data_IF_809296082079
#
_entry.id   IF_809296082079
#
_cell.length_a   1.000
_cell.length_b   1.000
_cell.length_c   1.000
_cell.angle_alpha   90.00
_cell.angle_beta   90.00
_cell.angle_gamma   90.00
#
_symmetry.space_group_name_H-M   'P 1'
#
loop_
_entity.id
_entity.type
_entity.pdbx_description
1 polymer ?
#
# COMPACT_ATOMS: atom_id res chain seq x y z
N UNK A 1 -34.49 47.83 13.04
CA UNK A 1 -33.27 47.06 12.12
C UNK A 1 -32.52 45.62 13.33
N UNK A 2 -33.69 45.52 13.80
CA UNK A 2 -33.28 43.42 14.32
C UNK A 2 -33.96 42.44 13.36
N UNK A 3 -35.10 42.40 12.58
CA UNK A 3 -35.59 41.57 11.76
C UNK A 3 -35.25 40.68 10.68
N UNK A 4 -33.90 41.41 9.87
CA UNK A 4 -33.15 41.39 9.12
C UNK A 4 -32.06 40.55 8.91
N UNK A 5 -31.68 40.14 10.56
CA UNK A 5 -30.25 39.41 10.74
C UNK A 5 -30.44 38.01 10.69
N UNK A 6 -31.49 37.36 10.94
CA UNK A 6 -32.13 35.74 11.03
C UNK A 6 -32.68 35.58 10.20
N UNK A 7 -32.46 35.88 8.83
CA UNK A 7 -32.71 35.62 7.56
C UNK A 7 -31.46 34.85 6.84
N UNK A 8 -30.22 35.48 7.14
CA UNK A 8 -29.30 34.67 6.90
C UNK A 8 -28.81 33.41 7.40
N UNK A 9 -29.53 33.21 8.52
CA UNK A 9 -29.18 31.47 9.33
C UNK A 9 -29.63 30.35 9.14
N UNK A 10 -30.50 30.66 7.61
CA UNK A 10 -31.68 29.78 7.45
C UNK A 10 -31.07 29.16 5.74
N UNK A 11 -29.74 29.50 5.27
CA UNK A 11 -29.59 28.49 4.15
C UNK A 11 -28.88 27.27 4.72
N UNK A 12 -29.29 26.27 4.65
CA UNK A 12 -28.65 25.30 5.17
C UNK A 12 -28.15 25.00 3.58
N UNK A 13 -26.53 25.75 4.30
CA UNK A 13 -25.51 25.17 2.77
C UNK A 13 -25.14 23.10 2.83
N UNK A 14 -26.23 23.34 1.86
CA UNK A 14 -26.05 21.92 1.01
C UNK A 14 -24.85 22.17 0.16
N UNK A 15 -23.84 21.77 0.80
CA UNK A 15 -23.02 21.77 0.03
C UNK A 15 -22.86 20.41 -0.55
N UNK A 16 -22.95 20.16 -2.14
CA UNK A 16 -23.16 18.72 -2.27
C UNK A 16 -21.65 18.00 -2.11
N UNK A 17 -22.30 17.30 -1.30
CA UNK A 17 -21.51 15.99 -1.31
C UNK A 17 -21.24 16.28 -2.72
N UNK A 18 -19.83 16.01 -3.37
CA UNK A 18 -19.14 15.96 -4.17
C UNK A 18 -19.17 14.34 -4.36
N UNK A 19 -20.04 13.73 -4.85
CA UNK A 19 -20.65 12.44 -5.41
C UNK A 19 -18.98 11.96 -6.12
N UNK A 20 -18.09 11.23 -5.15
CA UNK A 20 -16.78 11.29 -5.27
C UNK A 20 -16.92 9.98 -6.12
N UNK A 21 -16.85 9.73 -7.79
CA UNK A 21 -17.37 8.86 -8.44
C UNK A 21 -16.14 8.13 -7.95
N UNK A 22 -16.12 6.98 -7.83
CA UNK A 22 -15.07 5.97 -7.62
C UNK A 22 -13.96 5.38 -8.95
N UNK A 23 -12.32 6.33 -8.41
CA UNK A 23 -11.69 5.74 -9.31
C UNK A 23 -11.51 4.65 -10.06
N UNK A 24 -11.48 4.79 -11.40
CA UNK A 24 -11.34 3.67 -12.54
C UNK A 24 -10.22 2.96 -11.96
N UNK A 25 -9.14 3.40 -11.86
CA UNK A 25 -8.07 2.97 -11.45
C UNK A 25 -7.50 3.07 -10.22
N UNK A 26 -7.06 2.47 -9.49
CA UNK A 26 -5.98 2.85 -8.64
C UNK A 26 -4.34 2.10 -8.56
N UNK A 27 -3.26 3.06 -8.49
CA UNK A 27 -1.77 3.09 -8.92
C UNK A 27 -1.07 3.18 -7.99
N UNK A 28 -0.29 1.70 -7.20
CA UNK A 28 0.14 1.76 -5.93
C UNK A 28 1.50 1.73 -6.21
N UNK A 29 2.14 3.41 -6.08
CA UNK A 29 3.72 3.38 -6.53
C UNK A 29 4.58 2.80 -5.32
N UNK A 30 5.38 2.38 -4.81
CA UNK A 30 6.19 2.22 -3.82
C UNK A 30 8.12 2.23 -5.04
N UNK A 31 8.52 3.54 -3.87
CA UNK A 31 9.93 3.14 -4.41
C UNK A 31 11.08 3.08 -3.86
N UNK A 32 11.38 2.10 -4.00
CA UNK A 32 12.48 1.47 -3.48
C UNK A 32 13.55 2.09 -2.45
N UNK A 33 13.86 2.39 -1.05
CA UNK A 33 15.10 2.80 -0.43
C UNK A 33 14.89 4.43 -0.49
N UNK A 34 13.30 4.83 -0.98
CA UNK A 34 13.39 6.30 -1.23
C UNK A 34 13.68 7.43 0.30
N UNK A 35 14.34 7.80 0.66
CA UNK A 35 14.09 8.80 2.46
C UNK A 35 12.92 9.96 1.74
N UNK A 36 12.59 10.05 2.91
CA UNK A 36 11.46 11.37 3.21
C UNK A 36 11.68 12.43 2.62
N UNK A 37 13.24 12.81 2.68
CA UNK A 37 13.58 14.22 2.59
C UNK A 37 14.15 14.39 1.18
N UNK A 38 14.22 12.85 0.41
CA UNK A 38 14.90 13.07 -1.60
C UNK A 38 14.21 13.81 -2.17
N UNK A 39 13.02 14.02 -2.21
CA UNK A 39 12.23 14.69 -2.89
C UNK A 39 12.13 16.20 -2.82
N UNK A 40 12.37 16.21 -1.13
CA UNK A 40 12.21 17.99 -1.31
C UNK A 40 14.12 18.30 -1.55
N UNK A 41 15.07 17.78 -1.17
CA UNK A 41 16.55 17.71 -1.66
C UNK A 41 17.02 17.47 -2.69
N UNK A 42 16.09 17.31 -3.67
CA UNK A 42 16.19 16.94 -5.18
C UNK A 42 15.15 17.57 -6.09
N UNK A 43 14.40 18.80 -5.47
CA UNK A 43 13.08 19.09 -5.45
C UNK A 43 13.57 20.01 -7.05
N UNK A 44 14.86 20.59 -7.37
CA UNK A 44 15.04 21.29 -8.61
C UNK A 44 15.21 20.68 -9.71
N UNK A 45 15.65 19.16 -9.56
CA UNK A 45 15.67 18.46 -10.69
C UNK A 45 14.72 17.82 -10.41
N UNK A 46 13.70 17.73 -10.06
CA UNK A 46 12.14 17.10 -10.69
C UNK A 46 11.15 17.83 -12.04
N UNK A 47 11.08 17.51 -13.20
CA UNK A 47 10.41 18.34 -13.57
C UNK A 47 8.60 18.23 -12.95
N UNK A 48 7.55 19.03 -13.38
CA UNK A 48 6.03 19.22 -12.80
C UNK A 48 5.42 18.23 -13.14
N UNK A 49 5.40 17.14 -13.91
CA UNK A 49 4.76 15.98 -14.48
C UNK A 49 5.04 14.90 -13.39
N UNK A 50 5.87 14.67 -12.55
CA UNK A 50 6.10 13.97 -11.74
C UNK A 50 5.70 13.63 -10.51
N UNK A 51 6.96 13.27 -9.60
CA UNK A 51 6.91 13.87 -7.97
C UNK A 51 6.66 15.15 -7.59
N UNK A 52 6.61 16.24 -8.45
CA UNK A 52 5.80 17.64 -7.94
C UNK A 52 4.51 17.51 -7.93
N UNK A 53 4.15 16.79 -8.89
CA UNK A 53 2.62 16.63 -9.29
C UNK A 53 1.84 15.98 -8.38
N UNK A 54 2.99 15.12 -8.08
CA UNK A 54 2.06 13.91 -6.99
C UNK A 54 2.16 14.97 -5.28
N UNK A 55 3.38 15.15 -4.82
CA UNK A 55 3.49 16.40 -3.37
C UNK A 55 2.95 17.67 -3.58
N UNK A 56 2.23 18.15 -4.73
CA UNK A 56 1.76 19.72 -4.73
C UNK A 56 0.37 19.99 -5.16
N UNK A 57 0.00 18.83 -5.82
CA UNK A 57 -1.62 18.81 -6.45
C UNK A 57 -2.38 17.29 -5.46
N UNK A 58 -1.82 16.88 -4.69
CA UNK A 58 -2.09 16.02 -3.91
C UNK A 58 -2.13 15.61 -2.49
N UNK A 59 -2.34 14.73 -1.90
CA UNK A 59 -2.31 14.83 -0.04
C UNK A 59 -0.50 14.06 -0.35
N UNK A 60 0.31 14.91 0.68
CA UNK A 60 1.27 14.92 1.14
C UNK A 60 1.42 14.15 2.52
N UNK A 61 2.06 12.92 3.09
CA UNK A 61 1.99 12.96 4.77
C UNK A 61 3.56 12.63 5.05
N UNK A 62 3.91 14.10 5.47
CA UNK A 62 5.74 13.54 5.64
C UNK A 62 5.96 12.69 7.04
N UNK A 63 5.01 12.47 8.30
CA UNK A 63 5.35 12.22 9.76
C UNK A 63 4.84 10.26 8.95
N UNK A 64 5.00 9.87 8.24
CA UNK A 64 4.62 8.38 7.91
C UNK A 64 5.66 7.44 8.37
N UNK A 65 5.79 6.76 9.06
CA UNK A 65 6.66 5.54 9.40
C UNK A 65 6.18 4.48 9.31
N UNK A 66 6.83 3.15 9.68
CA UNK A 66 6.82 1.78 9.69
C UNK A 66 6.82 1.89 10.95
N UNK A 67 5.85 1.36 11.85
CA UNK A 67 5.66 0.69 13.03
C UNK A 67 6.25 -0.85 13.57
N UNK A 68 7.13 -1.08 12.46
CA UNK A 68 8.16 -2.21 12.89
C UNK A 68 9.36 -2.52 12.72
N UNK A 69 10.00 -3.56 13.64
CA UNK A 69 11.54 -3.45 13.23
C UNK A 69 12.17 -3.82 12.39
N UNK A 70 11.84 -4.66 11.30
CA UNK A 70 12.44 -5.44 10.39
C UNK A 70 11.87 -4.59 9.10
N UNK A 71 12.59 -3.54 8.82
CA UNK A 71 12.22 -2.62 7.03
C UNK A 71 12.91 -3.19 5.94
N UNK A 72 12.64 -4.66 6.16
CA UNK A 72 12.87 -5.22 4.88
C UNK A 72 12.02 -4.79 3.60
N UNK A 73 12.32 -4.96 2.36
CA UNK A 73 11.45 -4.72 1.27
C UNK A 73 10.41 -5.61 1.26
N UNK A 74 10.23 -7.03 1.75
CA UNK A 74 9.10 -8.03 1.56
C UNK A 74 8.00 -7.63 2.42
N UNK A 75 8.31 -7.41 4.08
CA UNK A 75 7.49 -6.98 4.61
C UNK A 75 6.81 -5.73 4.66
N UNK A 76 7.80 -4.43 4.23
CA UNK A 76 7.02 -3.41 3.79
C UNK A 76 6.17 -3.15 2.64
N UNK A 77 6.38 -4.17 1.76
CA UNK A 77 5.39 -4.36 0.48
C UNK A 77 3.97 -4.90 1.49
N UNK A 78 4.77 -5.85 1.91
CA UNK A 78 3.14 -7.20 2.66
C UNK A 78 2.23 -5.91 3.46
N UNK A 79 3.15 -5.29 4.36
CA UNK A 79 2.05 -4.10 4.94
C UNK A 79 1.36 -3.05 4.44
N UNK A 80 2.06 -2.63 3.59
CA UNK A 80 2.02 -1.23 2.05
C UNK A 80 0.56 -2.24 1.71
N UNK A 81 0.26 -3.16 1.18
CA UNK A 81 -0.85 -4.07 0.22
C UNK A 81 -1.54 -4.84 1.18
N UNK A 82 -1.36 -4.67 2.52
CA UNK A 82 -2.82 -5.54 3.43
C UNK A 82 -3.22 -4.34 4.40
N UNK A 83 -2.71 -3.45 4.84
CA UNK A 83 -2.78 -2.27 5.33
C UNK A 83 -2.66 -3.11 6.96
N UNK A 84 -1.76 -4.39 7.07
CA UNK A 84 -1.65 -5.44 8.00
C UNK A 84 -0.24 -4.93 8.50
N UNK A 85 -0.24 -4.96 9.77
CA UNK A 85 1.13 -5.18 10.60
C UNK A 85 2.01 -6.81 10.08
N UNK A 86 3.04 -6.80 10.35
CA UNK A 86 4.13 -8.20 10.10
C UNK A 86 3.39 -9.57 11.30
N UNK A 87 3.03 -9.23 12.33
CA UNK A 87 2.44 -9.78 13.26
C UNK A 87 1.21 -10.85 12.42
N UNK A 88 0.71 -10.11 11.59
CA UNK A 88 -0.93 -10.20 10.85
C UNK A 88 -0.86 -10.73 9.37
N UNK A 89 0.10 -10.16 8.92
CA UNK A 89 0.39 -10.38 7.22
C UNK A 89 1.65 -11.57 7.11
N UNK A 90 2.14 -12.21 8.07
CA UNK A 90 2.46 -13.48 8.48
C UNK A 90 4.58 -12.92 8.09
N UNK A 91 4.34 -12.33 6.59
CA UNK A 91 5.60 -12.05 6.00
C UNK A 91 6.76 -11.17 7.51
N UNK A 92 8.07 -11.59 7.25
CA UNK A 92 9.13 -11.03 8.49
C UNK A 92 10.27 -11.08 7.80
N UNK A 93 9.98 -11.58 6.58
CA UNK A 93 11.58 -11.66 5.66
C UNK A 93 11.72 -12.29 4.47
N UNK A 94 12.56 -12.50 3.66
CA UNK A 94 12.80 -12.85 2.51
C UNK A 94 12.86 -15.10 2.93
N UNK A 95 13.56 -14.84 3.77
CA UNK A 95 13.47 -16.79 4.46
C UNK A 95 13.47 -16.57 5.97
N UNK A 96 12.95 -17.55 6.84
CA UNK A 96 13.03 -17.38 8.10
C UNK A 96 12.84 -19.22 8.38
N UNK A 97 13.23 -19.41 9.72
CA UNK A 97 12.89 -21.04 10.36
C UNK A 97 11.61 -21.15 10.82
N UNK A 98 11.37 -22.46 10.73
CA UNK A 98 10.19 -23.20 11.00
C UNK A 98 10.85 -23.94 11.83
N UNK A 99 10.22 -23.56 13.49
CA UNK A 99 11.08 -24.43 14.32
C UNK A 99 10.26 -25.33 14.62
N UNK A 100 9.27 -25.57 14.16
CA UNK A 100 7.99 -26.95 13.89
C UNK A 100 9.08 -28.18 13.13
N UNK A 101 9.08 -27.66 12.45
CA UNK A 101 9.32 -29.00 11.15
C UNK A 101 11.04 -28.79 11.08
N UNK A 102 11.38 -27.75 11.76
CA UNK A 102 13.09 -27.30 11.93
C UNK A 102 13.59 -26.93 10.48
N UNK A 103 12.93 -26.62 9.74
CA UNK A 103 13.48 -25.97 8.36
C UNK A 103 13.59 -24.97 7.58
N UNK A 104 14.23 -23.84 6.91
CA UNK A 104 14.39 -22.73 6.29
C UNK A 104 12.94 -22.90 5.50
N UNK A 105 12.02 -21.52 5.82
CA UNK A 105 10.92 -21.75 4.55
C UNK A 105 11.45 -20.24 4.09
N UNK A 106 11.25 -20.09 2.62
CA UNK A 106 11.39 -19.28 1.87
C UNK A 106 9.96 -18.47 1.78
N UNK A 107 9.65 -17.04 1.16
CA UNK A 107 8.48 -16.24 1.80
C UNK A 107 7.99 -16.64 0.44
N UNK A 108 8.27 -17.26 -0.62
CA UNK A 108 7.08 -17.27 -1.90
C UNK A 108 7.55 -18.98 -1.77
N UNK A 109 8.18 -19.67 -1.66
CA UNK A 109 8.53 -21.45 -1.51
C UNK A 109 7.33 -21.99 -1.37
N UNK A 110 6.68 -23.09 -2.29
CA UNK A 110 5.34 -23.30 -2.08
C UNK A 110 5.59 -24.67 -2.88
N UNK A 111 5.96 -25.80 -2.65
CA UNK A 111 5.87 -27.50 -2.60
C UNK A 111 4.99 -28.01 -2.94
N UNK A 112 3.52 -27.33 -2.76
CA UNK A 112 2.24 -27.95 -3.58
C UNK A 112 1.97 -27.57 -5.07
N UNK A 113 2.60 -26.13 -5.66
CA UNK A 113 2.46 -26.04 -6.78
C UNK A 113 3.64 -26.50 -7.58
N UNK A 114 3.17 -26.80 -8.91
CA UNK A 114 3.94 -27.79 -9.58
C UNK A 114 4.12 -26.07 -10.96
N UNK A 115 5.22 -25.85 -11.56
CA UNK A 115 5.30 -25.37 -12.73
C UNK A 115 5.52 -26.04 -13.82
N UNK A 116 4.39 -26.78 -14.68
CA UNK A 116 4.94 -27.42 -15.97
C UNK A 116 5.32 -26.57 -16.99
N UNK A 117 5.76 -25.20 -17.07
CA UNK A 117 6.12 -24.31 -18.04
C UNK A 117 7.49 -24.01 -17.69
N UNK A 118 8.20 -23.91 -16.53
CA UNK A 118 8.89 -23.02 -16.07
C UNK A 118 10.67 -24.30 -15.91
N UNK A 119 10.77 -24.10 -17.21
CA UNK A 119 11.90 -25.56 -17.58
C UNK A 119 13.82 -24.82 -16.67
N UNK A 120 13.44 -23.53 -16.18
CA UNK A 120 14.99 -22.83 -15.36
C UNK A 120 14.80 -22.76 -13.86
N UNK A 121 14.66 -23.79 -12.99
CA UNK A 121 14.76 -23.58 -11.79
C UNK A 121 13.58 -23.65 -10.72
N UNK A 122 13.44 -24.94 -9.94
CA UNK A 122 12.95 -25.05 -8.62
C UNK A 122 12.24 -24.79 -8.21
N UNK A 123 11.29 -25.17 -9.85
CA UNK A 123 9.94 -23.93 -9.72
C UNK A 123 8.67 -24.64 -8.96
N UNK A 124 8.51 -24.03 -7.90
CA UNK A 124 7.72 -24.23 -7.04
C UNK A 124 6.91 -22.80 -6.27
N UNK A 125 6.37 -21.71 -6.23
CA UNK A 125 5.72 -20.81 -5.74
C UNK A 125 4.63 -20.24 -5.80
N UNK A 126 4.07 -19.78 -4.58
CA UNK A 126 2.87 -18.96 -4.48
C UNK A 126 3.11 -18.24 -3.22
N UNK A 127 1.64 -16.98 -3.70
CA UNK A 127 2.11 -16.27 -2.19
C UNK A 127 1.37 -16.87 -0.90
N UNK A 128 1.13 -18.05 -0.60
CA UNK A 128 0.41 -18.89 0.53
C UNK A 128 1.01 -18.20 2.07
N UNK A 129 1.99 -17.81 2.07
CA UNK A 129 2.70 -17.15 3.44
C UNK A 129 2.38 -15.94 3.61
N UNK A 130 1.59 -15.51 2.32
CA UNK A 130 1.07 -13.97 2.59
C UNK A 130 -0.22 -13.79 3.12
N UNK A 131 -0.50 -14.36 4.92
CA UNK A 131 -2.04 -14.80 5.06
C UNK A 131 -3.29 -13.63 5.24
N UNK A 132 -2.71 -12.53 5.12
CA UNK A 132 -3.51 -11.64 5.26
C UNK A 132 -3.91 -10.85 3.70
N UNK A 133 -5.34 -10.76 3.54
CA UNK A 133 -5.91 -10.10 2.04
C UNK A 133 -5.38 -9.08 1.84
N UNK A 134 -4.83 -8.62 0.59
CA UNK A 134 -4.26 -7.58 -0.22
C UNK A 134 -5.44 -6.29 -0.35
N UNK A 135 -5.45 -5.12 -0.63
CA UNK A 135 -6.22 -4.45 -1.05
C UNK A 135 -6.98 -4.99 -2.34
N UNK A 136 -6.16 -5.04 -3.13
CA UNK A 136 -6.62 -5.49 -4.20
C UNK A 136 -7.49 -6.78 -4.35
N UNK A 137 -7.33 -7.69 -3.56
CA UNK A 137 -8.28 -8.82 -3.18
C UNK A 137 -9.51 -8.63 -2.80
N UNK A 138 -9.46 -7.57 -1.58
CA UNK A 138 -10.13 -6.46 -1.24
C UNK A 138 -10.88 -6.17 -2.03
N UNK A 139 -10.89 -5.35 -3.08
CA UNK A 139 -11.49 -4.43 -4.36
C UNK A 139 -12.53 -5.89 -4.77
N UNK A 140 -11.91 -6.57 -5.02
CA UNK A 140 -11.93 -7.39 -5.88
C UNK A 140 -13.16 -8.50 -5.45
N UNK A 141 -13.40 -8.66 -4.17
CA UNK A 141 -14.67 -9.19 -3.49
C UNK A 141 -15.67 -8.27 -3.46
N UNK A 142 -15.40 -7.13 -3.15
CA UNK A 142 -16.64 -5.40 -3.28
C UNK A 142 -17.18 -5.49 -4.92
N UNK A 143 -16.28 -5.73 -5.81
CA UNK A 143 -16.74 -5.65 -7.58
C UNK A 143 -15.80 -6.25 -8.32
N UNK A 144 -16.31 -7.42 -8.68
CA UNK A 144 -15.99 -8.53 -9.02
C UNK A 144 -16.35 -8.20 -10.36
#
# INVERSE_FOLDING_TARGET
MKKILLVLLLLPGVLPILANTPPRLVINLVVSSMRPDDIDRYRSQFGTGGFLRLTEGGARFTEGSYDYQQTSTPVSLATLTTGAMPSTHGVISTRWRDYIVNKTVGLIDDPSVRDPEYYHGNGAYSPRNLIAPTVGEALLRQSP
#
